data_IF_285861124916
#
_entry.id   IF_285861124916
#
_cell.length_a   1.000
_cell.length_b   1.000
_cell.length_c   1.000
_cell.angle_alpha   90.00
_cell.angle_beta   90.00
_cell.angle_gamma   90.00
#
_symmetry.space_group_name_H-M   'P 1'
#
loop_
_entity.id
_entity.type
_entity.pdbx_description
1 polymer ?
#
# COMPACT_ATOMS: atom_id res chain seq x y z
N UNK A 1 1.17 -8.70 -15.46
CA UNK A 1 -0.23 -8.55 -16.19
C UNK A 1 -0.89 -7.36 -15.00
N UNK A 2 -0.57 -6.03 -15.99
CA UNK A 2 -0.80 -4.95 -14.96
C UNK A 2 -2.03 -4.40 -14.71
N UNK A 3 -2.54 -3.58 -13.93
CA UNK A 3 -3.93 -3.49 -13.72
C UNK A 3 -4.25 -2.56 -14.19
N UNK A 4 -5.56 -2.86 -15.08
CA UNK A 4 -5.68 -2.19 -16.22
C UNK A 4 -7.21 -1.08 -15.89
N UNK A 5 -7.21 -1.30 -14.85
CA UNK A 5 -8.89 -0.22 -14.70
C UNK A 5 -8.57 -0.03 -13.30
N UNK A 6 -8.76 0.60 -12.41
CA UNK A 6 -8.61 1.87 -10.65
C UNK A 6 -8.93 0.44 -9.99
N UNK A 7 -7.55 0.13 -9.39
CA UNK A 7 -8.31 -0.67 -8.50
C UNK A 7 -8.90 0.03 -6.95
N UNK A 8 -9.93 -0.49 -6.58
CA UNK A 8 -11.22 -0.02 -5.61
C UNK A 8 -11.23 -1.41 -4.90
N UNK A 9 -10.93 -1.06 -3.67
CA UNK A 9 -10.96 -2.33 -2.88
C UNK A 9 -10.83 -1.89 -1.34
N UNK A 10 -11.65 -1.87 -0.37
CA UNK A 10 -11.78 -1.55 1.03
C UNK A 10 -11.13 -2.41 2.18
N UNK A 11 -10.30 -2.44 2.82
CA UNK A 11 -9.42 -3.03 3.38
C UNK A 11 -9.91 -3.14 5.24
N UNK A 12 -10.08 -3.68 5.91
CA UNK A 12 -10.47 -3.50 7.55
C UNK A 12 -9.29 -3.44 7.83
N UNK A 13 -8.83 -2.05 8.64
CA UNK A 13 -7.95 -2.05 9.31
C UNK A 13 -7.77 -2.58 10.81
N UNK A 14 -7.13 -3.13 11.13
CA UNK A 14 -6.42 -4.05 11.99
C UNK A 14 -5.63 -3.61 13.29
N UNK A 15 -6.16 -4.01 14.64
CA UNK A 15 -5.64 -3.09 15.45
C UNK A 15 -4.47 -4.13 15.82
N UNK A 16 -3.08 -3.64 15.75
CA UNK A 16 -1.72 -4.65 16.89
C UNK A 16 -0.95 -3.80 17.75
N UNK A 17 0.03 -4.46 18.08
CA UNK A 17 0.55 -3.99 19.18
C UNK A 17 1.51 -2.75 19.20
N UNK A 18 0.56 -1.36 19.75
CA UNK A 18 0.90 -0.15 19.04
C UNK A 18 0.91 0.14 17.90
N UNK A 19 0.12 -0.18 17.10
CA UNK A 19 0.00 0.39 15.78
C UNK A 19 -1.66 -0.15 14.86
N UNK A 20 -1.81 0.68 13.83
CA UNK A 20 -3.04 0.00 13.03
C UNK A 20 -2.12 -0.36 11.63
N UNK A 21 -2.65 -1.66 11.91
CA UNK A 21 -2.05 -2.47 10.65
C UNK A 21 -3.21 -2.47 9.15
N UNK A 22 -2.87 -2.51 7.95
CA UNK A 22 -3.74 -2.96 6.77
C UNK A 22 -3.57 -3.83 6.38
N UNK A 23 -3.96 -4.84 5.64
CA UNK A 23 -3.48 -5.86 4.16
C UNK A 23 -3.02 -5.24 3.34
N UNK A 24 -2.38 -5.33 2.57
CA UNK A 24 -2.45 -5.23 1.03
C UNK A 24 -2.93 -6.33 0.35
N UNK A 25 -3.97 -6.22 -1.15
CA UNK A 25 -4.50 -6.80 -1.61
C UNK A 25 -3.72 -7.55 -2.25
N UNK A 26 -3.48 -8.72 -2.06
CA UNK A 26 -2.72 -9.86 -3.00
C UNK A 26 -2.11 -9.56 -4.80
N UNK A 27 -3.06 -8.93 -5.57
CA UNK A 27 -2.97 -8.86 -6.66
C UNK A 27 -2.38 -7.50 -6.83
N UNK A 28 -2.47 -6.28 -6.05
CA UNK A 28 -1.49 -5.35 -5.80
C UNK A 28 -0.18 -5.45 -5.32
N UNK A 29 0.36 -6.48 -4.57
CA UNK A 29 1.59 -6.77 -3.94
C UNK A 29 2.27 -7.46 -5.31
N UNK A 30 1.31 -8.50 -5.71
CA UNK A 30 2.39 -9.41 -6.77
C UNK A 30 2.27 -8.28 -8.08
N UNK A 31 1.40 -7.62 -8.42
CA UNK A 31 2.34 -6.83 -9.04
C UNK A 31 2.87 -5.77 -9.13
N UNK A 32 3.20 -5.33 -7.92
CA UNK A 32 4.14 -4.17 -7.15
C UNK A 32 5.45 -4.56 -6.94
N UNK A 33 5.24 -6.37 -6.91
CA UNK A 33 6.92 -7.04 -6.85
C UNK A 33 6.85 -6.60 -5.26
N UNK A 34 5.81 -6.71 -4.22
CA UNK A 34 6.05 -6.24 -2.62
C UNK A 34 6.37 -7.35 -1.58
N UNK A 35 7.23 -7.05 -1.27
CA UNK A 35 8.00 -8.85 -0.51
C UNK A 35 8.15 -7.85 1.14
N UNK A 36 8.09 -9.17 1.93
CA UNK A 36 7.73 -8.65 3.50
C UNK A 36 9.33 -7.92 4.04
N UNK A 37 8.74 -6.83 4.14
CA UNK A 37 10.04 -6.07 4.92
C UNK A 37 10.15 -4.61 3.64
N UNK A 38 9.72 -4.59 2.87
CA UNK A 38 9.57 -3.46 1.60
C UNK A 38 8.45 -2.16 2.52
N UNK A 39 9.59 -0.88 2.48
CA UNK A 39 9.27 -0.26 3.13
C UNK A 39 7.59 0.77 2.06
N UNK A 40 6.47 0.65 2.36
CA UNK A 40 5.41 1.23 1.83
C UNK A 40 5.45 2.67 1.39
N UNK A 41 5.49 3.85 0.99
CA UNK A 41 5.66 4.93 1.26
C UNK A 41 3.95 5.55 0.65
N UNK A 42 3.51 6.17 2.08
CA UNK A 42 2.71 6.84 2.19
C UNK A 42 2.42 8.22 2.10
N UNK A 43 1.62 9.13 1.20
CA UNK A 43 1.33 10.45 0.92
C UNK A 43 0.33 10.83 1.72
N UNK A 44 0.08 12.01 2.11
CA UNK A 44 -1.42 12.66 2.36
C UNK A 44 -0.74 14.10 2.34
N UNK A 45 -1.73 14.89 2.29
CA UNK A 45 -1.33 16.23 2.11
C UNK A 45 -2.33 17.38 3.28
N UNK A 46 -1.71 18.03 4.11
CA UNK A 46 -2.37 18.74 5.28
C UNK A 46 -3.63 19.45 4.32
N UNK A 47 -4.74 18.95 5.19
CA UNK A 47 -6.28 19.55 4.84
C UNK A 47 -6.59 18.46 3.80
N UNK A 48 -6.12 17.28 3.15
CA UNK A 48 -6.58 17.00 2.04
C UNK A 48 -7.07 16.00 3.05
N UNK A 49 -8.46 15.10 2.64
CA UNK A 49 -9.42 13.80 2.97
C UNK A 49 -9.33 12.43 2.46
N UNK A 50 -7.52 12.82 1.75
CA UNK A 50 -7.43 11.57 0.52
C UNK A 50 -5.82 11.37 1.51
N UNK A 51 -5.86 9.96 1.47
CA UNK A 51 -4.06 9.52 1.57
C UNK A 51 -4.07 8.77 0.33
N UNK A 52 -2.94 8.27 -0.03
CA UNK A 52 -2.54 7.65 -1.19
C UNK A 52 -0.79 6.51 -0.61
N UNK A 53 -1.16 5.44 -1.43
CA UNK A 53 -0.04 4.73 -1.18
C UNK A 53 0.54 4.87 -2.42
N UNK A 54 1.67 5.13 -2.58
CA UNK A 54 3.15 4.66 -4.02
C UNK A 54 3.77 3.58 -3.82
N UNK A 55 4.08 2.86 -4.87
CA UNK A 55 4.76 2.00 -5.59
C UNK A 55 6.23 2.17 -5.03
N UNK A 56 6.55 1.19 -4.26
CA UNK A 56 7.42 1.53 -3.21
C UNK A 56 9.30 1.20 -4.27
N UNK A 57 9.83 1.93 -4.11
CA UNK A 57 11.35 2.24 -4.56
C UNK A 57 11.76 0.77 -4.62
N UNK A 58 12.32 -0.10 -5.76
CA UNK A 58 13.15 -1.04 -5.16
C UNK A 58 14.36 -0.31 -5.01
N UNK A 59 15.29 -1.36 -3.57
CA UNK A 59 16.05 -1.07 -3.36
C UNK A 59 16.89 -1.31 -4.37
N UNK A 60 17.49 -0.47 -5.09
CA UNK A 60 19.01 -0.96 -5.73
C UNK A 60 20.12 -1.69 -5.03
N UNK A 61 21.04 -2.07 -4.79
CA UNK A 61 21.99 -2.81 -4.33
C UNK A 61 22.80 -2.31 -5.17
#
# INVERSE_FOLDING_TARGET
MGIQNRFADCRTAQEGDGSVTVTIPRPLAEEWEIEQGDQIPFYAEEGSDTAEIRRPAKRSD
#
